data_IF_232827853041
#
_entry.id   IF_232827853041
#
_cell.length_a   1.000
_cell.length_b   1.000
_cell.length_c   1.000
_cell.angle_alpha   90.00
_cell.angle_beta   90.00
_cell.angle_gamma   90.00
#
_symmetry.space_group_name_H-M   'P 1'
#
loop_
_entity.id
_entity.type
_entity.pdbx_description
1 polymer ?
#
# COMPACT_ATOMS: atom_id res chain seq x y z
N UNK A 1 -17.48 -31.48 -29.72
CA UNK A 1 -17.61 -30.89 -28.62
C UNK A 1 -17.52 -31.15 -27.16
N UNK A 2 -17.65 -32.35 -27.04
CA UNK A 2 -17.41 -33.09 -25.69
C UNK A 2 -15.57 -33.28 -25.38
N UNK A 3 -14.98 -33.95 -27.00
CA UNK A 3 -13.43 -33.83 -26.90
C UNK A 3 -12.91 -32.37 -26.47
N UNK A 4 -13.39 -31.27 -26.15
CA UNK A 4 -12.23 -30.37 -25.34
C UNK A 4 -12.78 -30.32 -24.24
N UNK A 5 -13.63 -30.78 -23.65
CA UNK A 5 -13.88 -30.78 -22.30
C UNK A 5 -13.20 -31.74 -21.56
N UNK A 6 -12.25 -32.90 -22.05
CA UNK A 6 -11.53 -33.78 -21.55
C UNK A 6 -10.08 -32.84 -21.75
N UNK A 7 -9.54 -32.45 -22.69
CA UNK A 7 -8.78 -32.06 -23.09
C UNK A 7 -8.18 -30.55 -22.14
N UNK A 8 -9.35 -30.01 -21.59
CA UNK A 8 -9.45 -29.07 -20.51
C UNK A 8 -8.78 -29.96 -19.30
N UNK A 9 -9.65 -30.73 -18.79
CA UNK A 9 -9.40 -31.47 -17.55
C UNK A 9 -8.21 -31.95 -17.54
N UNK A 10 -7.48 -32.30 -18.25
CA UNK A 10 -6.36 -33.27 -18.73
C UNK A 10 -5.40 -32.09 -18.17
N UNK A 11 -5.34 -31.13 -19.20
CA UNK A 11 -4.50 -29.99 -19.21
C UNK A 11 -4.15 -29.13 -17.76
N UNK A 12 -5.59 -29.17 -17.32
CA UNK A 12 -5.75 -28.56 -15.87
C UNK A 12 -5.15 -29.50 -14.32
N UNK A 13 -5.33 -30.92 -14.74
CA UNK A 13 -4.78 -31.62 -13.91
C UNK A 13 -2.93 -31.49 -14.08
N UNK A 14 -2.69 -31.69 -14.74
CA UNK A 14 -1.00 -31.31 -15.34
C UNK A 14 -0.38 -30.29 -15.10
N UNK A 15 -1.32 -29.04 -14.97
CA UNK A 15 -0.58 -27.47 -14.73
C UNK A 15 -1.15 -27.65 -13.08
N UNK A 16 -2.28 -28.21 -12.78
CA UNK A 16 -2.45 -28.27 -11.34
C UNK A 16 -1.16 -27.53 -10.28
N UNK A 17 -0.28 -28.07 -10.23
CA UNK A 17 1.05 -27.87 -9.20
C UNK A 17 1.30 -26.14 -9.68
N UNK A 18 1.68 -26.00 -10.75
CA UNK A 18 1.92 -24.48 -11.10
C UNK A 18 0.96 -23.36 -11.00
N UNK A 19 -0.29 -24.00 -11.21
CA UNK A 19 -1.41 -23.03 -10.11
C UNK A 19 -1.59 -22.85 -8.78
N UNK A 20 -1.47 -23.95 -8.56
CA UNK A 20 -0.65 -24.19 -6.63
C UNK A 20 0.00 -23.23 -6.32
N UNK A 21 1.10 -23.29 -6.86
CA UNK A 21 2.67 -22.77 -6.69
C UNK A 21 2.33 -21.10 -7.06
N UNK A 22 1.51 -20.50 -7.72
CA UNK A 22 1.05 -19.40 -8.22
C UNK A 22 0.12 -19.09 -7.23
N UNK A 23 -0.65 -19.15 -6.64
CA UNK A 23 -1.55 -19.05 -5.73
C UNK A 23 -0.80 -19.13 -4.22
N UNK A 24 0.00 -20.13 -4.05
CA UNK A 24 1.23 -19.42 -2.66
C UNK A 24 1.81 -18.26 -2.69
N UNK A 25 2.77 -18.40 -4.15
CA UNK A 25 3.23 -16.76 -4.20
C UNK A 25 2.07 -15.55 -4.32
N UNK A 26 1.04 -15.63 -4.81
CA UNK A 26 0.32 -14.38 -5.07
C UNK A 26 -0.58 -14.44 -3.18
N UNK A 27 -0.40 -15.77 -2.53
CA UNK A 27 -0.90 -14.96 -0.90
C UNK A 27 0.44 -14.45 0.44
N UNK A 28 1.69 -15.41 -0.28
CA UNK A 28 2.52 -14.64 0.53
C UNK A 28 2.80 -13.36 0.13
N UNK A 29 2.61 -12.79 -1.53
CA UNK A 29 2.92 -11.84 -1.36
C UNK A 29 1.92 -10.16 -0.67
N UNK A 30 0.89 -10.65 -1.28
CA UNK A 30 -0.36 -10.07 -0.45
C UNK A 30 -0.24 -10.05 1.34
N UNK A 31 -0.13 -11.05 1.80
CA UNK A 31 0.27 -10.87 3.30
C UNK A 31 1.56 -9.76 3.54
N UNK A 32 2.46 -9.62 2.60
CA UNK A 32 3.70 -8.93 2.96
C UNK A 32 3.58 -7.76 2.54
N UNK A 33 2.88 -7.38 1.43
CA UNK A 33 2.70 -6.02 1.20
C UNK A 33 1.30 -5.29 1.68
N UNK A 34 0.14 -6.11 2.24
CA UNK A 34 -0.55 -6.30 2.96
C UNK A 34 -0.17 -5.23 4.85
N UNK A 35 0.69 -5.80 4.93
CA UNK A 35 1.64 -5.57 6.44
C UNK A 35 2.28 -4.66 6.52
N UNK A 36 3.00 -4.48 5.09
CA UNK A 36 4.07 -3.47 5.15
C UNK A 36 3.60 -2.41 4.08
N UNK A 37 2.23 -2.39 3.65
CA UNK A 37 1.94 -1.12 3.29
C UNK A 37 0.87 -0.38 4.56
N UNK A 38 0.01 -1.25 4.94
CA UNK A 38 -0.50 -0.59 6.68
C UNK A 38 0.49 -0.17 7.35
N UNK A 39 1.62 -0.51 7.79
CA UNK A 39 2.92 0.12 8.78
C UNK A 39 3.48 1.29 7.76
N UNK A 40 3.98 0.99 6.47
CA UNK A 40 4.17 2.41 5.84
C UNK A 40 3.48 3.29 5.85
N UNK A 41 1.91 2.94 5.36
CA UNK A 41 0.63 3.82 5.23
C UNK A 41 0.35 4.58 7.37
N UNK A 42 0.82 3.92 8.16
CA UNK A 42 0.71 4.82 9.35
C UNK A 42 2.07 5.44 9.35
N UNK A 43 3.02 5.41 8.97
CA UNK A 43 4.00 6.32 9.26
C UNK A 43 3.60 7.60 8.21
N UNK A 44 3.28 7.27 7.12
CA UNK A 44 2.90 8.75 6.38
C UNK A 44 1.71 8.91 6.84
N UNK A 45 1.14 8.45 7.55
CA UNK A 45 -0.67 8.98 8.00
C UNK A 45 0.23 9.99 9.24
N UNK A 46 0.57 9.58 9.62
CA UNK A 46 1.31 10.35 11.13
C UNK A 46 2.19 11.98 10.59
N UNK A 47 3.01 11.71 9.36
CA UNK A 47 3.96 12.98 8.80
C UNK A 47 2.75 13.94 7.94
N UNK A 48 1.59 13.31 7.99
CA UNK A 48 0.43 14.22 7.34
C UNK A 48 -0.14 15.05 8.34
N UNK A 49 -0.16 14.89 9.75
CA UNK A 49 -0.87 15.46 10.80
C UNK A 49 0.46 16.60 11.37
N UNK A 50 1.94 16.06 10.79
CA UNK A 50 2.50 17.37 11.19
C UNK A 50 2.28 19.18 10.96
N UNK A 51 2.86 19.65 12.01
CA UNK A 51 2.72 21.44 12.00
C UNK A 51 3.26 21.82 10.70
N UNK A 52 4.86 21.54 10.77
CA UNK A 52 5.53 21.86 9.64
C UNK A 52 5.38 21.33 8.16
N UNK A 53 5.42 22.86 8.01
CA UNK A 53 4.52 22.92 6.41
C UNK A 53 5.54 22.29 5.25
N UNK A 54 6.59 21.84 5.42
CA UNK A 54 7.30 21.15 4.12
C UNK A 54 6.91 20.07 4.57
N UNK A 55 7.04 19.42 5.95
CA UNK A 55 6.92 17.81 6.20
C UNK A 55 5.15 17.67 5.21
N UNK A 56 4.44 18.41 5.42
CA UNK A 56 2.77 18.17 4.98
C UNK A 56 3.27 18.77 3.70
N UNK A 57 3.99 19.51 2.61
CA UNK A 57 3.89 18.94 1.44
C UNK A 57 4.35 18.21 0.46
N UNK A 58 5.42 18.04 1.26
CA UNK A 58 6.30 16.52 1.04
C UNK A 58 5.30 15.09 0.94
N UNK A 59 4.60 15.11 2.36
CA UNK A 59 4.04 14.08 2.52
C UNK A 59 2.60 14.01 1.10
N UNK A 60 1.82 14.95 0.96
CA UNK A 60 0.73 15.16 0.03
C UNK A 60 0.90 14.73 -1.08
N UNK A 61 2.58 15.55 -1.49
CA UNK A 61 3.20 14.83 -2.84
C UNK A 61 3.34 13.55 -3.26
N UNK A 62 3.83 12.72 -2.14
CA UNK A 62 3.99 11.52 -1.93
C UNK A 62 2.33 11.08 -2.45
N UNK A 63 1.58 10.91 -1.41
CA UNK A 63 0.12 10.81 -1.64
C UNK A 63 -0.58 10.84 -3.42
N UNK A 64 -0.42 11.98 -3.30
CA UNK A 64 -1.16 12.04 -4.63
C UNK A 64 -0.12 12.22 -6.02
N UNK A 65 0.79 11.66 -5.76
CA UNK A 65 2.14 11.18 -6.67
C UNK A 65 1.85 9.33 -6.94
N UNK A 66 1.39 8.42 -5.75
CA UNK A 66 1.51 7.07 -5.91
C UNK A 66 0.02 6.63 -5.89
N UNK A 67 -0.84 7.75 -5.78
CA UNK A 67 -2.29 7.13 -5.95
C UNK A 67 -3.11 8.00 -7.32
N UNK A 68 -2.24 9.18 -8.16
CA UNK A 68 -2.34 8.99 -9.27
C UNK A 68 -1.54 8.54 -10.78
N UNK A 69 -0.57 8.38 -9.95
CA UNK A 69 0.39 6.79 -11.10
C UNK A 69 -0.23 5.84 -10.85
N UNK A 70 -0.76 5.30 -12.79
CA UNK A 70 -0.77 3.78 -12.37
C UNK A 70 0.31 2.37 -11.82
N UNK A 71 -0.29 2.09 -11.21
CA UNK A 71 0.97 0.80 -10.13
C UNK A 71 1.79 0.20 -11.71
N UNK A 72 0.90 0.17 -12.18
CA UNK A 72 1.80 -1.24 -13.07
C UNK A 72 3.12 -0.14 -14.19
N UNK A 73 2.88 1.64 -13.84
CA UNK A 73 4.03 2.27 -14.21
C UNK A 73 5.18 2.23 -13.43
N UNK A 74 4.93 2.27 -12.00
CA UNK A 74 5.77 2.60 -10.72
C UNK A 74 6.51 1.16 -10.73
N UNK A 75 5.67 0.10 -11.23
CA UNK A 75 6.22 -1.30 -11.08
C UNK A 75 7.32 -1.42 -12.12
N UNK A 76 7.00 -1.05 -13.92
CA UNK A 76 7.72 -1.09 -14.55
C UNK A 76 8.65 -0.64 -14.37
N UNK A 77 8.84 1.30 -13.87
CA UNK A 77 10.02 1.82 -14.02
C UNK A 77 11.18 1.44 -13.51
N UNK A 78 10.81 0.62 -12.02
CA UNK A 78 11.56 -0.06 -10.68
C UNK A 78 11.81 -1.04 -11.95
N UNK A 79 11.34 -1.81 -12.47
CA UNK A 79 11.90 -3.39 -12.85
C UNK A 79 12.88 -3.15 -14.13
N UNK A 80 12.77 -2.01 -14.91
CA UNK A 80 13.37 -2.14 -16.49
C UNK A 80 14.72 -0.99 -16.36
N UNK A 81 13.81 0.35 -15.39
CA UNK A 81 14.79 1.22 -15.09
C UNK A 81 16.01 1.61 -14.55
N UNK A 82 15.77 0.79 -13.09
CA UNK A 82 16.77 0.68 -12.03
C UNK A 82 18.16 0.05 -12.30
N UNK A 83 18.00 -1.00 -13.27
CA UNK A 83 19.34 -1.96 -13.90
C UNK A 83 19.73 -0.86 -14.97
N UNK A 84 19.30 0.03 -15.50
CA UNK A 84 20.33 0.85 -16.18
C UNK A 84 21.06 1.94 -15.36
N UNK A 85 21.02 1.86 -13.63
CA UNK A 85 21.80 2.56 -12.65
C UNK A 85 22.89 1.31 -12.60
N UNK A 86 22.58 0.76 -12.97
CA UNK A 86 23.38 -1.44 -12.07
C UNK A 86 22.84 -1.40 -11.32
N UNK A 87 21.14 -1.37 -10.53
CA UNK A 87 20.63 -1.87 -9.61
C UNK A 87 19.95 -2.68 -10.34
N UNK A 88 20.21 -4.05 -10.05
CA UNK A 88 19.01 -5.27 -10.12
C UNK A 88 18.42 -5.68 -9.00
N UNK A 89 17.18 -5.79 -8.92
CA UNK A 89 15.83 -6.30 -8.00
C UNK A 89 15.34 -7.64 -8.67
N UNK A 90 14.80 -8.44 -7.69
CA UNK A 90 14.15 -9.06 -7.67
C UNK A 90 12.81 -9.03 -8.29
N UNK A 91 12.05 -9.78 -9.21
CA UNK A 91 10.91 -9.33 -9.44
C UNK A 91 10.06 -9.35 -8.39
N UNK A 92 10.49 -10.62 -7.44
CA UNK A 92 9.29 -10.23 -5.91
C UNK A 92 9.93 -9.21 -5.41
N UNK A 93 11.17 -8.71 -4.90
CA UNK A 93 11.35 -7.35 -3.97
C UNK A 93 10.68 -6.16 -5.00
N UNK A 94 10.93 -6.05 -6.35
CA UNK A 94 10.35 -4.98 -7.31
C UNK A 94 9.00 -4.97 -7.08
N UNK A 95 8.22 -6.11 -6.88
CA UNK A 95 6.52 -6.11 -6.57
C UNK A 95 6.52 -5.55 -4.90
N UNK A 96 6.70 -5.86 -4.11
CA UNK A 96 6.73 -5.74 -2.57
C UNK A 96 6.98 -4.24 -2.89
N UNK A 97 8.43 -3.83 -3.19
CA UNK A 97 8.31 -2.57 -3.05
C UNK A 97 7.84 -1.59 -3.70
N UNK A 98 6.77 -1.58 -5.04
CA UNK A 98 6.08 -0.94 -5.65
C UNK A 98 4.80 -0.81 -5.25
N UNK A 99 4.27 -2.19 -4.88
CA UNK A 99 3.17 -2.50 -3.73
C UNK A 99 2.93 -1.84 -2.72
N UNK A 100 3.52 -2.01 -1.64
CA UNK A 100 4.01 -1.39 -0.49
C UNK A 100 3.86 0.53 -0.68
N UNK A 101 4.40 0.24 -1.69
CA UNK A 101 4.58 2.02 -1.25
C UNK A 101 3.28 2.64 -2.25
N UNK A 102 2.52 1.83 -2.97
CA UNK A 102 1.05 2.74 -3.82
C UNK A 102 0.39 2.79 -2.62
N UNK A 103 0.06 1.29 -1.35
CA UNK A 103 -0.31 0.62 -1.18
C UNK A 103 -0.30 1.59 0.40
N UNK A 104 0.77 1.98 0.55
CA UNK A 104 0.52 2.89 2.04
C UNK A 104 0.16 4.32 1.45
N UNK A 105 0.35 4.96 0.32
CA UNK A 105 -0.53 5.88 0.31
C UNK A 105 -1.42 6.15 0.16
N UNK A 106 -2.47 4.67 0.02
CA UNK A 106 -3.79 5.00 0.16
C UNK A 106 -4.27 4.86 1.35
N UNK A 107 -3.58 3.88 2.30
CA UNK A 107 -4.02 3.77 3.44
C UNK A 107 -3.61 5.30 4.71
N UNK A 108 -2.37 5.85 4.29
CA UNK A 108 -2.36 7.15 4.99
C UNK A 108 -3.26 7.95 4.07
N UNK A 109 -4.07 8.07 3.21
CA UNK A 109 -4.85 8.86 2.55
C UNK A 109 -6.46 8.60 3.47
N UNK A 110 -6.61 7.21 3.23
CA UNK A 110 -7.53 6.62 4.19
C UNK A 110 -7.69 7.10 5.60
N UNK A 111 -6.55 6.70 6.36
CA UNK A 111 -6.88 7.63 7.45
C UNK A 111 -6.58 8.88 7.90
N UNK A 112 -6.02 9.58 6.93
CA UNK A 112 -6.16 11.26 7.31
C UNK A 112 -7.43 12.21 6.79
N UNK A 113 -8.17 11.22 5.63
CA UNK A 113 -9.58 11.12 5.48
C UNK A 113 -10.64 10.91 6.79
N UNK A 114 -9.94 9.88 7.18
CA UNK A 114 -11.14 9.50 8.80
C UNK A 114 -10.66 10.25 9.79
N UNK A 115 -9.36 10.86 9.66
CA UNK A 115 -8.77 11.40 11.23
C UNK A 115 -9.75 13.07 11.28
N UNK A 116 -9.68 13.79 9.46
CA UNK A 116 -10.40 14.31 9.29
C UNK A 116 -11.71 14.86 9.67
N UNK A 117 -12.20 13.85 9.88
CA UNK A 117 -13.97 13.73 9.65
C UNK A 117 -14.77 13.60 11.07
N UNK A 118 -13.51 13.67 11.97
CA UNK A 118 -13.35 13.37 13.63
C UNK A 118 -14.37 14.95 13.40
N UNK A 119 -15.33 14.64 15.00
CA UNK A 119 -15.90 15.84 15.07
C UNK A 119 -15.17 16.94 16.12
N UNK A 120 -14.89 17.92 15.21
CA UNK A 120 -14.44 19.38 16.04
C UNK A 120 -14.83 19.63 17.32
N UNK A 121 -16.00 19.47 17.91
CA UNK A 121 -16.23 19.69 19.21
C UNK A 121 -16.03 19.28 19.90
N UNK A 122 -15.98 17.55 19.60
CA UNK A 122 -15.37 16.33 21.08
C UNK A 122 -14.19 16.99 21.14
N UNK A 123 -13.37 16.86 20.17
CA UNK A 123 -11.71 17.31 20.44
C UNK A 123 -11.44 18.91 21.31
N UNK A 124 -12.48 19.75 20.81
CA UNK A 124 -12.52 20.74 21.79
C UNK A 124 -13.15 20.55 23.38
N UNK A 125 -14.14 19.84 23.27
CA UNK A 125 -14.68 19.66 24.84
C UNK A 125 -13.35 18.52 25.56
N UNK A 126 -12.51 17.56 24.79
CA UNK A 126 -11.22 17.27 25.92
C UNK A 126 -10.05 18.13 26.25
N UNK A 127 -9.58 19.17 25.25
CA UNK A 127 -9.03 20.17 25.43
C UNK A 127 -9.55 21.07 26.48
N UNK A 128 -10.75 21.28 26.57
CA UNK A 128 -11.29 22.08 27.86
C UNK A 128 -10.98 21.25 28.91
N UNK A 129 -10.58 20.09 29.19
CA UNK A 129 -10.51 19.31 30.10
C UNK A 129 -9.47 19.00 30.40
N UNK A 130 -8.37 19.81 29.48
CA UNK A 130 -7.13 19.46 30.15
C UNK A 130 -6.35 18.53 29.11
N UNK A 131 -7.06 17.74 28.68
CA UNK A 131 -6.17 16.54 27.62
C UNK A 131 -5.58 17.44 26.82
N UNK A 132 -4.07 17.17 26.87
CA UNK A 132 -3.22 17.03 25.99
C UNK A 132 -3.25 16.37 24.71
N UNK A 133 -2.91 17.00 23.32
CA UNK A 133 -2.99 16.88 22.18
C UNK A 133 -2.91 15.05 21.95
N UNK A 134 -2.09 14.25 22.15
CA UNK A 134 -2.00 13.02 22.09
C UNK A 134 -2.96 12.29 23.27
N UNK A 135 -3.48 12.79 24.58
CA UNK A 135 -4.41 12.02 24.86
C UNK A 135 -5.58 12.11 23.78
N UNK A 136 -6.22 13.43 23.61
CA UNK A 136 -7.03 13.51 22.82
C UNK A 136 -7.09 12.41 21.43
N UNK A 137 -6.11 11.83 21.12
CA UNK A 137 -5.58 11.01 20.37
C UNK A 137 -6.22 9.66 20.44
N UNK A 138 -5.53 9.03 21.79
CA UNK A 138 -5.46 7.79 21.73
C UNK A 138 -7.03 7.79 23.14
N UNK A 139 -8.02 8.85 23.52
CA UNK A 139 -8.96 8.67 23.83
C UNK A 139 -9.88 9.30 23.50
#
# INVERSE_FOLDING_TARGET
>A
MIAGWSLFFNDLTEQLPLVVDGIKETCKLALIVSITGFLWGIIIFFLSLSHRPVVKAITRLYMDFFIGTPLILILFVIYYGLPQSGIHLSSFTVAVTGFTLNVGAYNAAYMTTAYNALNKYETEAAVVQGLNKRQVFLW
#
